data_IF_990842891115
#
_entry.id   IF_990842891115
#
_cell.length_a   1.000
_cell.length_b   1.000
_cell.length_c   1.000
_cell.angle_alpha   90.00
_cell.angle_beta   90.00
_cell.angle_gamma   90.00
#
_symmetry.space_group_name_H-M   'P 1'
#
loop_
_entity.id
_entity.type
_entity.pdbx_description
1 polymer ?
#
# COMPACT_ATOMS: atom_id res chain seq x y z
N UNK A 1 -26.40 17.19 10.18
CA UNK A 1 -25.89 18.03 9.56
C UNK A 1 -24.14 17.89 8.99
N UNK A 2 -24.16 18.43 7.81
CA UNK A 2 -22.85 17.96 7.28
C UNK A 2 -22.09 19.62 7.18
N UNK A 3 -20.56 19.21 7.33
CA UNK A 3 -19.61 20.37 6.83
C UNK A 3 -18.70 19.89 5.67
N UNK A 4 -18.46 20.48 4.41
CA UNK A 4 -18.00 20.16 3.57
C UNK A 4 -16.97 21.51 3.80
N UNK A 5 -15.72 20.78 3.68
CA UNK A 5 -14.47 21.48 3.58
C UNK A 5 -14.01 21.51 1.82
N UNK A 6 -13.36 22.33 1.59
CA UNK A 6 -13.01 22.65 -0.46
C UNK A 6 -11.62 23.25 0.53
N UNK A 7 -10.38 22.41 -0.15
CA UNK A 7 -9.39 22.70 0.18
C UNK A 7 -8.44 22.67 -0.88
N UNK A 8 -9.36 22.22 -2.68
CA UNK A 8 -9.11 22.98 -3.96
C UNK A 8 -10.15 23.69 -5.05
N UNK A 9 -9.99 24.43 -5.59
CA UNK A 9 -10.47 25.06 -6.10
C UNK A 9 -10.69 24.03 -7.57
N UNK A 10 -12.10 23.32 -7.72
CA UNK A 10 -12.86 22.71 -8.85
C UNK A 10 -13.59 23.28 -9.97
N UNK A 11 -13.94 23.17 -11.37
CA UNK A 11 -14.41 22.88 -11.88
C UNK A 11 -16.15 23.52 -11.63
N UNK A 12 -16.54 22.84 -10.53
CA UNK A 12 -17.90 23.12 -9.78
C UNK A 12 -18.03 23.99 -8.62
N UNK A 13 -18.89 25.25 -8.71
CA UNK A 13 -19.37 25.64 -7.51
C UNK A 13 -19.58 25.07 -6.72
N UNK A 14 -20.18 24.87 -5.37
CA UNK A 14 -20.86 24.01 -4.69
C UNK A 14 -21.61 25.54 -3.51
N UNK A 15 -23.17 25.85 -4.36
CA UNK A 15 -24.21 26.32 -3.81
C UNK A 15 -24.93 25.52 -2.67
N UNK A 16 -24.29 26.03 -1.33
CA UNK A 16 -25.02 25.33 -0.20
C UNK A 16 -26.29 25.32 -0.33
N UNK A 17 -27.20 26.45 -0.95
CA UNK A 17 -29.09 26.24 -1.04
C UNK A 17 -29.14 24.79 -2.05
N UNK A 18 -27.96 24.88 -2.89
CA UNK A 18 -29.06 23.57 -3.73
C UNK A 18 -28.40 22.48 -3.05
N UNK A 19 -28.21 22.18 -1.93
CA UNK A 19 -27.97 21.08 -1.50
C UNK A 19 -29.62 20.44 -0.74
N UNK A 20 -29.96 19.12 -0.76
CA UNK A 20 -31.65 18.82 -0.42
C UNK A 20 -31.04 19.22 0.90
N UNK A 21 -32.06 19.78 1.34
CA UNK A 21 -32.93 19.96 3.07
C UNK A 21 -31.88 21.20 3.54
N UNK A 22 -31.19 22.01 2.65
CA UNK A 22 -30.37 23.02 3.25
C UNK A 22 -29.33 22.76 4.71
N UNK A 23 -28.49 21.12 4.86
CA UNK A 23 -28.25 20.83 5.85
C UNK A 23 -26.99 20.78 5.92
N UNK A 24 -26.16 21.26 4.47
CA UNK A 24 -24.90 21.12 4.68
C UNK A 24 -24.24 22.78 4.76
N UNK A 25 -23.06 22.89 5.20
CA UNK A 25 -22.26 23.91 5.67
C UNK A 25 -21.18 23.53 4.52
N UNK A 26 -20.66 24.49 3.89
CA UNK A 26 -19.50 25.21 3.03
C UNK A 26 -18.33 25.65 3.71
N UNK A 27 -16.97 25.50 3.72
CA UNK A 27 -15.76 25.78 4.13
C UNK A 27 -15.00 25.66 3.19
N UNK A 28 -14.63 26.81 2.78
CA UNK A 28 -13.27 27.04 1.57
C UNK A 28 -12.17 27.40 2.52
N UNK A 29 -10.81 26.39 2.01
CA UNK A 29 -9.61 26.92 2.80
C UNK A 29 -9.03 27.25 1.56
N UNK A 30 -8.35 28.21 1.86
CA UNK A 30 -7.18 28.81 0.70
C UNK A 30 -5.82 28.93 1.23
N UNK A 31 -5.37 27.77 0.80
CA UNK A 31 -3.59 27.05 1.39
C UNK A 31 -3.88 26.13 2.23
N UNK A 32 -2.81 25.52 2.23
CA UNK A 32 -2.23 24.16 3.18
C UNK A 32 -2.43 24.44 4.68
N UNK A 33 -1.29 26.03 5.05
CA UNK A 33 -1.11 26.43 6.48
C UNK A 33 -2.96 27.16 6.50
N UNK A 34 -3.83 27.42 6.00
CA UNK A 34 -5.16 27.81 6.48
C UNK A 34 -5.74 26.12 7.41
N UNK A 35 -5.65 25.04 6.87
CA UNK A 35 -6.27 23.91 7.36
C UNK A 35 -5.76 23.67 9.08
N UNK A 36 -6.27 24.04 9.86
CA UNK A 36 -5.70 24.04 11.05
C UNK A 36 -6.70 23.35 11.81
N UNK A 37 -6.90 22.79 13.29
CA UNK A 37 -7.70 21.86 13.87
C UNK A 37 -8.70 23.16 14.24
N UNK A 38 -8.45 24.02 14.33
CA UNK A 38 -8.28 24.97 15.49
C UNK A 38 -9.82 25.49 13.99
N UNK A 39 -9.82 25.70 12.95
CA UNK A 39 -10.37 25.92 12.12
C UNK A 39 -11.65 25.07 12.43
N UNK A 40 -10.89 23.83 11.76
CA UNK A 40 -12.29 22.77 12.09
C UNK A 40 -12.62 23.01 12.77
N UNK A 41 -12.65 22.87 14.53
CA UNK A 41 -13.46 22.84 15.24
C UNK A 41 -14.60 23.44 15.25
N UNK A 42 -14.08 25.00 14.90
CA UNK A 42 -14.66 26.04 15.16
C UNK A 42 -15.87 26.33 14.11
N UNK A 43 -15.59 25.70 12.85
CA UNK A 43 -16.80 25.55 12.11
C UNK A 43 -17.72 24.90 12.27
N UNK A 44 -17.23 23.12 13.19
CA UNK A 44 -17.72 22.04 13.56
C UNK A 44 -19.11 22.58 14.99
N UNK A 45 -18.43 23.38 15.34
CA UNK A 45 -19.07 23.55 16.79
C UNK A 45 -20.25 25.42 16.20
N UNK A 46 -19.89 25.72 15.22
CA UNK A 46 -20.52 27.04 15.00
C UNK A 46 -21.78 26.82 13.88
N UNK A 47 -21.65 24.97 13.19
CA UNK A 47 -22.69 24.83 12.35
C UNK A 47 -23.41 23.63 12.75
N UNK A 48 -23.02 23.16 14.16
CA UNK A 48 -23.53 22.01 15.02
C UNK A 48 -23.64 20.95 14.16
N UNK A 49 -22.45 20.62 13.16
CA UNK A 49 -22.45 19.13 12.17
C UNK A 49 -22.03 17.74 12.71
N UNK A 50 -22.35 16.66 11.77
CA UNK A 50 -22.44 15.62 12.83
C UNK A 50 -21.74 14.84 11.85
N UNK A 51 -21.24 15.43 10.90
CA UNK A 51 -20.12 14.70 9.69
C UNK A 51 -19.24 15.98 8.79
N UNK A 52 -17.89 15.25 8.24
CA UNK A 52 -17.20 16.28 7.44
C UNK A 52 -17.04 15.69 6.58
N UNK A 53 -17.19 16.37 5.32
CA UNK A 53 -16.55 15.82 4.19
C UNK A 53 -15.51 16.50 3.82
N UNK A 54 -14.15 16.13 3.14
CA UNK A 54 -13.18 17.11 2.74
C UNK A 54 -12.61 16.71 1.48
N UNK A 55 -12.72 17.57 0.44
CA UNK A 55 -12.26 17.31 -0.45
C UNK A 55 -11.09 18.01 -0.33
N UNK A 56 -10.07 17.32 -0.36
CA UNK A 56 -8.63 17.58 -0.22
C UNK A 56 -8.28 17.90 -1.40
N UNK A 57 -6.95 18.79 -1.56
CA UNK A 57 -6.10 19.25 -2.76
C UNK A 57 -5.09 17.74 -2.96
N UNK A 58 -4.87 17.63 -3.87
CA UNK A 58 -4.43 16.57 -4.68
C UNK A 58 -2.92 16.87 -4.61
N UNK A 59 -2.44 18.17 -4.45
CA UNK A 59 -0.81 18.62 -4.71
C UNK A 59 -0.21 18.55 -2.71
N UNK A 60 -1.65 18.53 -1.72
CA UNK A 60 -0.62 18.91 -0.36
C UNK A 60 -0.88 17.39 0.33
N UNK A 61 0.54 17.27 0.48
CA UNK A 61 1.07 16.43 1.13
C UNK A 61 -0.34 15.18 2.85
N UNK A 62 -0.38 14.38 2.88
CA UNK A 62 -1.88 13.84 3.71
C UNK A 62 -1.43 14.08 4.92
N UNK A 63 -0.44 14.25 5.28
CA UNK A 63 0.05 14.60 6.71
C UNK A 63 -1.02 15.69 7.52
N UNK A 64 -0.62 16.68 6.44
CA UNK A 64 -1.40 17.79 6.68
C UNK A 64 -2.91 18.24 7.18
N UNK A 65 -3.58 16.73 6.84
CA UNK A 65 -4.91 16.30 7.16
C UNK A 65 -4.78 15.62 8.34
N UNK A 66 -3.77 14.75 8.38
CA UNK A 66 -3.86 14.36 9.62
C UNK A 66 -3.41 15.07 10.95
N UNK A 67 -2.44 16.25 10.22
CA UNK A 67 -2.17 17.25 11.67
C UNK A 67 -3.35 18.15 12.04
N UNK A 68 -4.42 18.64 11.29
CA UNK A 68 -5.07 19.45 11.30
C UNK A 68 -6.30 18.85 12.09
N UNK A 69 -6.66 17.40 11.94
CA UNK A 69 -8.04 16.71 12.74
C UNK A 69 -7.46 16.99 14.00
N UNK A 70 -9.42 17.23 14.66
CA UNK A 70 -9.50 18.09 15.89
C UNK A 70 -9.74 16.16 16.56
N UNK A 71 -8.55 16.50 18.11
CA UNK A 71 -9.06 15.49 19.08
C UNK A 71 -10.11 14.54 18.87
N UNK A 72 -10.26 13.20 19.32
CA UNK A 72 -11.25 12.25 19.00
C UNK A 72 -12.24 12.24 17.49
N UNK A 73 -11.34 12.93 16.46
CA UNK A 73 -11.82 12.44 15.31
C UNK A 73 -11.50 11.30 14.34
N UNK A 74 -11.73 10.68 13.28
CA UNK A 74 -11.43 9.81 13.33
C UNK A 74 -12.21 9.72 11.76
N UNK A 75 -10.63 9.45 10.64
CA UNK A 75 -11.26 9.54 9.23
C UNK A 75 -12.14 8.06 8.85
N UNK A 76 -13.49 7.73 8.76
CA UNK A 76 -14.27 6.99 8.25
C UNK A 76 -14.05 6.15 7.07
N UNK A 77 -13.64 7.23 5.83
CA UNK A 77 -13.15 6.43 4.50
C UNK A 77 -12.61 7.26 3.78
N UNK A 78 -11.72 7.13 3.29
CA UNK A 78 -10.11 7.29 2.54
C UNK A 78 -10.50 7.67 1.41
N UNK A 79 -11.12 8.43 0.01
CA UNK A 79 -10.84 7.74 -1.38
C UNK A 79 -10.25 8.86 -2.34
N UNK A 80 -9.77 8.13 -2.62
CA UNK A 80 -8.99 9.11 -4.09
C UNK A 80 -9.27 8.91 -5.31
N UNK A 81 -9.30 9.89 -6.32
CA UNK A 81 -9.64 10.33 -7.66
C UNK A 81 -8.48 10.85 -8.11
N UNK A 82 -8.32 9.60 -9.29
CA UNK A 82 -7.35 10.15 -10.01
C UNK A 82 -7.68 9.88 -11.98
N UNK A 83 -7.36 11.05 -12.67
CA UNK A 83 -7.66 10.92 -13.77
C UNK A 83 -7.11 9.87 -14.54
N UNK A 84 -7.60 8.82 -15.19
CA UNK A 84 -6.81 8.23 -15.66
C UNK A 84 -5.68 8.12 -16.97
N UNK A 85 -6.28 9.31 -17.58
CA UNK A 85 -5.31 9.45 -18.28
C UNK A 85 -3.89 11.16 -18.22
N UNK A 86 -3.83 11.07 -17.04
CA UNK A 86 -2.92 12.17 -16.56
C UNK A 86 -1.80 11.27 -15.09
N UNK A 87 -2.48 9.93 -14.87
CA UNK A 87 -1.85 9.45 -13.66
C UNK A 87 -0.92 8.97 -13.90
N UNK A 88 -0.43 8.20 -15.32
CA UNK A 88 0.83 7.53 -15.94
C UNK A 88 1.98 8.68 -15.48
N UNK A 89 1.08 9.98 -16.29
CA UNK A 89 2.71 11.18 -16.13
C UNK A 89 3.10 11.55 -14.53
N UNK A 90 1.61 11.47 -13.62
CA UNK A 90 1.57 11.90 -12.16
C UNK A 90 2.76 10.66 -11.41
N UNK A 91 2.71 9.57 -12.10
CA UNK A 91 3.53 8.44 -11.30
C UNK A 91 4.55 8.59 -11.54
N UNK A 92 5.25 8.71 -13.21
CA UNK A 92 6.60 9.28 -13.78
C UNK A 92 7.36 9.99 -12.91
N UNK A 93 6.62 11.74 -12.62
CA UNK A 93 7.03 12.85 -12.83
C UNK A 93 7.30 13.51 -11.29
N UNK A 94 6.21 12.72 -10.59
CA UNK A 94 5.67 13.12 -9.15
C UNK A 94 5.51 11.54 -8.40
N UNK A 95 6.76 10.46 -8.49
CA UNK A 95 6.55 9.21 -8.19
C UNK A 95 6.17 9.06 -6.28
N UNK A 96 6.66 10.56 -5.77
CA UNK A 96 6.74 10.20 -4.25
C UNK A 96 5.20 10.70 -3.68
N UNK A 97 4.34 11.92 -4.36
CA UNK A 97 3.42 12.02 -3.92
C UNK A 97 1.93 11.52 -4.32
N UNK A 98 2.45 10.84 -5.97
CA UNK A 98 1.36 9.24 -6.07
C UNK A 98 1.17 8.83 -5.48
N UNK A 99 1.84 7.78 -4.99
CA UNK A 99 2.61 6.63 -4.23
C UNK A 99 1.73 7.17 -2.98
N UNK A 100 2.03 8.29 -2.02
CA UNK A 100 1.38 8.53 -0.94
C UNK A 100 -0.03 8.89 -0.80
N UNK A 101 -0.50 9.43 -2.26
CA UNK A 101 -1.95 8.86 -2.44
C UNK A 101 -2.83 7.86 -2.43
N UNK A 102 -2.13 6.98 -3.18
CA UNK A 102 -2.71 5.61 -3.03
C UNK A 102 -2.53 4.35 -2.15
N UNK A 103 -1.29 5.17 -1.16
CA UNK A 103 -1.28 4.18 0.10
C UNK A 103 -2.12 4.07 0.91
N UNK A 104 -3.00 4.48 1.45
CA UNK A 104 -3.70 4.42 2.39
C UNK A 104 -5.22 4.69 2.24
N UNK A 105 -6.02 4.89 0.79
CA UNK A 105 -6.99 5.21 0.63
C UNK A 105 -8.21 4.01 0.61
N UNK A 106 -9.34 3.62 1.35
CA UNK A 106 -10.06 2.89 1.08
C UNK A 106 -10.26 2.41 -0.28
N UNK A 107 -11.12 3.44 -1.11
CA UNK A 107 -11.31 3.08 -2.25
C UNK A 107 -10.15 4.29 -3.54
N UNK A 108 -10.11 3.30 -4.24
CA UNK A 108 -9.40 4.45 -5.74
C UNK A 108 -10.22 4.42 -6.92
N UNK A 109 -10.66 5.34 -7.55
CA UNK A 109 -10.85 5.57 -8.26
C UNK A 109 -10.43 6.14 -9.83
N UNK A 110 -10.52 5.86 -10.70
CA UNK A 110 -9.84 5.95 -12.19
C UNK A 110 -11.07 6.89 -12.53
N UNK A 111 -11.58 8.02 -13.18
CA UNK A 111 -12.01 8.40 -14.03
C UNK A 111 -11.75 8.61 -15.03
N UNK A 112 -12.16 9.53 -16.38
CA UNK A 112 -12.02 9.61 -17.32
C UNK A 112 -11.71 8.50 -18.27
N UNK A 113 -11.87 7.17 -17.96
CA UNK A 113 -11.87 5.84 -18.83
C UNK A 113 -12.61 5.83 -20.40
N UNK A 114 -11.58 5.57 -20.97
CA UNK A 114 -12.10 5.04 -22.28
C UNK A 114 -11.44 3.24 -22.59
N UNK A 115 -11.80 2.93 -23.79
CA UNK A 115 -11.22 1.70 -24.09
C UNK A 115 -9.88 1.68 -24.84
N UNK A 116 -9.13 3.50 -24.73
CA UNK A 116 -7.86 2.95 -25.00
C UNK A 116 -6.92 3.12 -23.43
N UNK A 117 -7.74 3.16 -22.40
CA UNK A 117 -6.67 3.28 -20.96
C UNK A 117 -6.45 1.82 -20.51
N UNK A 118 -5.14 1.61 -20.42
CA UNK A 118 -4.35 0.71 -19.89
C UNK A 118 -4.95 0.43 -18.18
N UNK A 119 -5.80 -0.18 -18.06
CA UNK A 119 -6.55 -0.76 -16.83
C UNK A 119 -5.16 -1.02 -15.92
N UNK A 120 -4.96 -2.31 -16.64
CA UNK A 120 -3.74 -3.24 -15.94
C UNK A 120 -2.42 -2.40 -15.61
N UNK A 121 -1.96 -1.78 -16.32
CA UNK A 121 -1.22 -0.19 -15.42
C UNK A 121 -1.49 0.12 -14.17
N UNK A 122 -2.99 1.01 -14.17
CA UNK A 122 -3.22 1.86 -13.68
C UNK A 122 -3.73 0.41 -12.24
N UNK A 123 -3.71 -0.89 -12.30
CA UNK A 123 -4.46 -1.84 -11.37
C UNK A 123 -2.86 -1.84 -10.45
N UNK A 124 -1.80 -2.26 -11.60
CA UNK A 124 -0.88 -2.68 -10.92
C UNK A 124 -0.26 -1.68 -10.04
N UNK A 125 -0.71 -0.19 -10.44
CA UNK A 125 0.60 1.11 -10.02
C UNK A 125 -0.52 1.29 -8.11
N UNK A 126 -1.87 1.29 -8.32
CA UNK A 126 -2.21 0.66 -6.69
C UNK A 126 -2.03 -0.26 -5.97
N UNK A 127 -1.88 -1.74 -6.54
CA UNK A 127 -1.88 -3.02 -6.14
C UNK A 127 -0.62 -2.99 -5.33
N UNK A 128 0.69 -2.70 -5.81
CA UNK A 128 1.98 -1.91 -5.29
C UNK A 128 2.36 -1.29 -3.91
N UNK A 129 1.47 -0.81 -3.77
CA UNK A 129 0.96 0.32 -2.26
C UNK A 129 0.15 0.09 -1.55
N UNK A 130 -0.89 -0.73 -1.91
CA UNK A 130 -2.53 -0.60 -1.21
C UNK A 130 -3.00 -1.87 -2.40
N UNK A 131 -3.00 -2.52 -1.21
CA UNK A 131 -3.32 -4.28 -2.20
C UNK A 131 -5.44 -4.22 -1.36
N UNK A 132 -5.56 -3.39 -0.45
CA UNK A 132 -6.58 -3.49 0.17
C UNK A 132 -7.77 -2.65 -0.19
N UNK A 133 -7.05 -1.32 -0.96
CA UNK A 133 -8.08 -0.62 -1.77
C UNK A 133 -9.09 -1.11 -2.63
N UNK A 134 -10.32 -0.76 -3.08
CA UNK A 134 -11.33 -1.47 -3.69
C UNK A 134 -10.93 -0.15 -5.05
N UNK A 135 -10.51 -0.77 -5.73
CA UNK A 135 -9.80 0.29 -7.48
C UNK A 135 -11.51 0.16 -8.34
N UNK A 136 -11.60 0.81 -8.37
CA UNK A 136 -13.25 1.28 -9.72
C UNK A 136 -12.56 2.42 -11.21
N UNK A 137 -13.33 2.30 -11.79
CA UNK A 137 -13.44 2.94 -13.34
C UNK A 137 -14.17 3.37 -13.64
N UNK A 138 -14.37 4.80 -13.55
CA UNK A 138 -15.35 5.81 -14.19
C UNK A 138 -14.85 5.92 -15.46
N UNK A 139 -16.53 5.71 -16.53
CA UNK A 139 -15.93 6.18 -17.89
C UNK A 139 -15.96 7.64 -18.40
N UNK A 140 -16.10 7.86 -19.22
CA UNK A 140 -16.05 9.71 -19.52
C UNK A 140 -18.03 9.14 -19.79
N UNK A 141 -18.93 8.64 -19.61
CA UNK A 141 -20.26 8.59 -19.67
C UNK A 141 -20.48 8.12 -18.30
N UNK A 142 -20.11 7.99 -17.42
CA UNK A 142 -20.17 8.33 -15.91
C UNK A 142 -20.76 6.82 -15.75
N UNK A 143 -20.38 5.94 -16.28
CA UNK A 143 -20.97 4.24 -15.64
C UNK A 143 -19.43 4.50 -14.69
N UNK A 144 -19.42 3.43 -13.71
CA UNK A 144 -19.12 3.13 -12.87
C UNK A 144 -18.61 1.39 -13.24
N UNK A 145 -17.95 1.05 -13.13
CA UNK A 145 -16.74 -0.47 -13.18
C UNK A 145 -16.24 -1.31 -12.12
N UNK A 146 -15.85 -1.96 -11.73
CA UNK A 146 -15.30 -2.62 -10.35
C UNK A 146 -13.99 -3.13 -11.61
N UNK A 147 -12.76 -3.35 -10.63
CA UNK A 147 -11.27 -3.77 -10.58
C UNK A 147 -11.87 -5.40 -10.98
N UNK A 148 -11.56 -5.87 -11.98
CA UNK A 148 -11.93 -7.18 -12.12
C UNK A 148 -10.36 -8.31 -12.11
N UNK A 149 -9.48 -7.23 -12.57
CA UNK A 149 -8.33 -7.78 -12.72
C UNK A 149 -7.46 -8.63 -11.53
N UNK A 150 -6.57 -9.94 -11.91
CA UNK A 150 -6.36 -10.45 -11.59
C UNK A 150 -5.05 -10.72 -11.26
N UNK A 151 -4.10 -10.33 -10.28
CA UNK A 151 -2.98 -10.76 -10.38
C UNK A 151 -2.03 -11.58 -10.70
N UNK A 152 -1.54 -12.57 -11.70
CA UNK A 152 -1.22 -13.35 -11.91
C UNK A 152 0.15 -13.05 -11.79
N UNK A 153 0.83 -14.35 -10.57
CA UNK A 153 1.96 -14.41 -10.35
C UNK A 153 3.10 -15.07 -10.84
N UNK A 154 4.16 -14.23 -11.22
CA UNK A 154 5.26 -14.61 -12.39
C UNK A 154 6.62 -15.87 -12.37
N UNK A 155 6.02 -16.76 -11.16
CA UNK A 155 6.31 -17.73 -10.75
C UNK A 155 5.38 -18.75 -10.76
N UNK A 156 5.71 -20.23 -11.36
CA UNK A 156 4.87 -21.28 -11.53
C UNK A 156 4.60 -21.85 -9.99
N UNK A 157 3.40 -21.67 -9.41
CA UNK A 157 3.07 -21.98 -7.87
C UNK A 157 2.57 -23.59 -8.39
N UNK A 158 2.72 -24.14 -9.26
CA UNK A 158 2.43 -25.89 -8.93
C UNK A 158 3.72 -27.10 -9.44
N UNK A 159 4.87 -26.04 -9.74
CA UNK A 159 5.61 -26.47 -9.69
C UNK A 159 6.07 -27.32 -8.10
N UNK A 160 7.08 -28.42 -8.01
CA UNK A 160 7.16 -29.34 -6.94
C UNK A 160 8.76 -27.92 -6.08
N UNK A 161 9.06 -27.23 -6.36
CA UNK A 161 9.67 -26.02 -5.76
C UNK A 161 9.79 -24.67 -6.61
N UNK A 162 8.65 -24.20 -6.36
CA UNK A 162 8.31 -22.66 -6.46
C UNK A 162 9.63 -21.49 -6.26
N UNK A 163 10.12 -21.19 -7.55
CA UNK A 163 11.57 -20.62 -7.62
C UNK A 163 11.15 -19.22 -7.85
N UNK A 164 11.31 -17.96 -7.03
CA UNK A 164 11.06 -16.94 -6.93
C UNK A 164 12.23 -16.00 -7.67
N UNK A 165 12.30 -15.50 -8.88
CA UNK A 165 13.20 -14.85 -9.16
C UNK A 165 13.86 -13.40 -8.46
N UNK A 166 14.70 -13.08 -8.48
CA UNK A 166 15.49 -11.46 -7.50
C UNK A 166 14.26 -10.66 -7.90
N UNK A 167 14.04 -10.43 -9.48
CA UNK A 167 13.06 -9.19 -9.45
C UNK A 167 11.33 -8.92 -9.02
N UNK A 168 10.89 -11.17 -8.59
CA UNK A 168 9.38 -11.05 -8.46
C UNK A 168 9.38 -11.11 -6.80
N UNK A 169 10.79 -10.87 -5.82
CA UNK A 169 10.77 -11.21 -4.49
C UNK A 169 9.82 -10.06 -3.80
N UNK A 170 9.68 -9.18 -4.32
CA UNK A 170 8.43 -8.03 -3.98
C UNK A 170 7.36 -8.33 -4.15
N UNK A 171 6.82 -8.73 -5.36
CA UNK A 171 5.29 -9.46 -5.73
C UNK A 171 5.43 -10.85 -4.60
N UNK A 172 5.99 -11.71 -4.34
CA UNK A 172 6.03 -12.52 -3.64
C UNK A 172 5.95 -12.59 -2.06
N UNK A 173 6.31 -11.56 -1.72
CA UNK A 173 6.51 -10.68 -0.44
C UNK A 173 4.99 -10.47 0.00
N UNK A 174 5.15 -9.91 -0.50
CA UNK A 174 3.49 -9.29 -0.67
C UNK A 174 2.40 -10.45 -0.71
N UNK A 175 2.20 -11.25 -1.93
CA UNK A 175 1.22 -12.30 -1.92
C UNK A 175 1.36 -13.50 -0.74
N UNK A 176 2.19 -13.67 -0.32
CA UNK A 176 2.71 -14.63 0.86
C UNK A 176 2.10 -14.18 2.15
N UNK A 177 1.94 -13.15 2.73
CA UNK A 177 1.62 -11.86 3.46
C UNK A 177 -0.32 -12.21 2.81
N UNK A 178 -0.98 -11.96 2.08
CA UNK A 178 -2.07 -11.41 1.83
C UNK A 178 -2.88 -13.27 1.39
N UNK A 179 -1.82 -14.03 0.93
CA UNK A 179 -2.71 -14.96 0.17
C UNK A 179 -2.05 -16.58 0.85
N UNK A 180 -1.54 -16.41 2.27
CA UNK A 180 -0.59 -17.69 2.72
C UNK A 180 -1.39 -18.81 2.33
N UNK A 181 -2.46 -19.46 2.46
CA UNK A 181 -3.10 -20.42 2.21
C UNK A 181 -2.57 -21.41 0.72
N UNK A 182 -2.06 -19.91 -0.40
CA UNK A 182 -1.53 -20.18 -1.51
C UNK A 182 -0.42 -21.45 -1.55
N UNK A 183 0.53 -20.83 -0.32
CA UNK A 183 1.95 -21.32 -0.37
C UNK A 183 1.83 -22.50 0.54
N UNK A 184 0.97 -22.93 1.26
CA UNK A 184 0.93 -23.31 2.91
C UNK A 184 1.55 -25.19 2.20
N UNK A 185 2.95 -25.85 2.49
CA UNK A 185 2.75 -26.79 2.48
C UNK A 185 3.66 -27.11 1.20
N UNK A 186 3.77 -25.82 0.27
CA UNK A 186 4.83 -25.92 -0.98
C UNK A 186 6.39 -25.71 -0.14
N UNK A 187 7.17 -25.97 -1.46
CA UNK A 187 8.76 -25.55 -1.17
C UNK A 187 9.09 -23.99 -2.10
N UNK A 188 9.29 -23.45 -1.68
CA UNK A 188 10.00 -22.32 -2.18
C UNK A 188 11.06 -22.06 -2.19
N UNK A 189 12.25 -21.25 -3.27
CA UNK A 189 13.78 -21.11 -3.53
C UNK A 189 13.45 -19.46 -3.93
N UNK A 190 13.97 -19.02 -2.90
CA UNK A 190 14.68 -17.65 -3.18
C UNK A 190 16.12 -17.46 -2.74
N UNK A 191 16.79 -16.09 -3.48
CA UNK A 191 17.60 -15.65 -2.05
C UNK A 191 17.38 -14.39 -1.56
N UNK A 192 18.21 -15.01 -0.28
CA UNK A 192 17.70 -13.45 1.10
C UNK A 192 19.29 -13.50 1.58
N UNK A 193 18.95 -12.34 2.08
CA UNK A 193 20.12 -11.51 3.09
C UNK A 193 19.90 -12.06 4.38
N UNK A 194 20.68 -12.49 5.52
CA UNK A 194 20.66 -13.12 6.21
C UNK A 194 20.30 -12.40 7.66
N UNK A 195 19.51 -11.82 7.88
CA UNK A 195 19.04 -10.82 9.54
C UNK A 195 18.84 -11.77 10.77
N UNK A 196 20.19 -11.71 11.74
CA UNK A 196 19.98 -12.34 12.80
C UNK A 196 19.57 -11.30 14.26
N UNK A 197 18.49 -11.57 14.44
CA UNK A 197 17.90 -10.64 15.73
C UNK A 197 17.21 -11.50 16.71
N UNK A 198 17.34 -11.14 18.17
CA UNK A 198 16.58 -10.95 19.18
C UNK A 198 15.39 -11.84 19.17
N UNK A 199 14.64 -10.70 18.29
CA UNK A 199 13.81 -10.90 17.86
C UNK A 199 12.40 -12.10 17.43
N UNK A 200 13.54 -12.84 17.30
CA UNK A 200 13.00 -14.15 16.37
C UNK A 200 13.00 -15.55 17.66
N UNK A 201 13.01 -16.71 17.65
CA UNK A 201 13.05 -17.70 18.22
C UNK A 201 14.54 -18.50 17.90
N UNK A 202 15.14 -18.96 18.60
CA UNK A 202 16.32 -19.78 18.89
C UNK A 202 16.25 -20.82 17.66
N UNK A 203 17.16 -21.07 16.48
CA UNK A 203 17.62 -21.69 15.58
C UNK A 203 16.65 -21.35 14.65
N UNK A 204 16.24 -19.53 14.50
CA UNK A 204 15.52 -18.96 13.23
C UNK A 204 16.53 -17.92 13.36
N UNK A 205 16.38 -17.22 11.94
CA UNK A 205 16.81 -16.09 11.61
C UNK A 205 15.71 -15.56 10.28
N UNK A 206 15.90 -14.15 9.77
CA UNK A 206 15.22 -13.77 9.18
C UNK A 206 15.45 -13.61 7.67
N UNK A 207 14.87 -14.80 7.03
CA UNK A 207 15.53 -14.06 4.98
C UNK A 207 14.71 -13.00 4.85
N UNK A 208 15.29 -12.04 4.54
CA UNK A 208 14.72 -10.80 3.71
C UNK A 208 15.48 -10.51 2.67
N UNK A 209 15.12 -9.25 2.36
CA UNK A 209 16.11 -8.46 1.50
C UNK A 209 15.18 -7.00 1.68
N UNK A 210 16.17 -5.75 1.58
CA UNK A 210 15.84 -4.12 1.64
C UNK A 210 14.98 -4.03 0.39
N UNK A 211 13.91 -3.15 0.62
CA UNK A 211 12.72 -2.97 -0.45
C UNK A 211 12.11 -1.42 -0.15
N UNK A 212 12.31 -0.60 -0.99
CA UNK A 212 11.68 0.70 -1.14
C UNK A 212 10.92 1.11 -1.89
N UNK A 213 9.75 1.73 -1.47
CA UNK A 213 8.41 1.91 -2.65
C UNK A 213 8.75 2.79 -3.34
N UNK A 214 9.12 4.38 -2.66
CA UNK A 214 8.82 5.41 -3.62
C UNK A 214 9.94 6.17 -3.27
N UNK A 215 11.06 6.16 -2.12
CA UNK A 215 12.18 6.90 -2.07
C UNK A 215 13.46 6.54 -1.46
N UNK A 216 14.51 6.60 -1.45
CA UNK A 216 15.34 6.30 -0.59
C UNK A 216 15.71 6.21 1.22
N UNK A 217 14.31 7.03 1.78
CA UNK A 217 14.11 7.46 3.21
C UNK A 217 12.83 6.58 3.54
N UNK A 218 12.44 5.80 2.67
CA UNK A 218 11.36 4.38 3.06
C UNK A 218 12.46 2.98 2.98
N UNK A 219 13.42 2.89 2.83
CA UNK A 219 13.89 1.56 2.59
C UNK A 219 14.24 0.69 3.73
N UNK A 220 13.30 -0.16 3.77
CA UNK A 220 12.85 -1.18 4.91
C UNK A 220 13.33 -2.82 4.93
N UNK A 221 13.56 -3.73 5.90
CA UNK A 221 14.00 -4.56 5.78
C UNK A 221 12.74 -5.29 5.64
N UNK A 222 12.11 -6.14 4.63
CA UNK A 222 11.11 -7.39 4.62
C UNK A 222 11.55 -8.62 4.54
N UNK A 223 11.01 -9.17 5.21
CA UNK A 223 11.69 -10.68 5.60
C UNK A 223 10.64 -11.69 6.26
N UNK A 224 10.87 -13.06 6.03
CA UNK A 224 10.14 -14.12 6.74
C UNK A 224 11.05 -14.48 7.91
N UNK A 225 10.26 -14.63 9.00
CA UNK A 225 11.00 -16.29 9.46
C UNK A 225 11.43 -17.43 9.00
N UNK A 226 12.47 -18.04 9.10
CA UNK A 226 12.73 -18.90 8.67
C UNK A 226 13.72 -19.66 9.53
N UNK A 227 12.83 -20.76 10.00
CA UNK A 227 13.94 -22.30 11.13
C UNK A 227 14.65 -22.87 10.11
N UNK A 228 15.91 -23.02 10.88
CA UNK A 228 16.76 -24.07 10.01
C UNK A 228 18.08 -24.41 11.06
N UNK A 229 18.49 -25.86 11.29
CA UNK A 229 19.03 -26.22 11.53
C UNK A 229 20.76 -24.99 11.96
N UNK A 230 21.16 -24.93 10.96
CA UNK A 230 22.40 -24.11 10.95
C UNK A 230 22.22 -22.43 11.11
N UNK A 231 20.85 -21.91 11.47
CA UNK A 231 20.65 -20.76 11.48
C UNK A 231 21.65 -19.90 12.53
N UNK A 232 22.54 -20.66 13.33
CA UNK A 232 23.05 -20.13 14.50
C UNK A 232 24.79 -20.48 13.75
N UNK A 233 24.93 -20.45 12.82
CA UNK A 233 26.03 -20.64 11.73
C UNK A 233 26.43 -19.85 10.56
N UNK A 234 24.79 -19.01 10.72
CA UNK A 234 24.89 -18.18 9.43
C UNK A 234 25.49 -16.80 10.06
N UNK A 235 26.26 -16.13 9.14
CA UNK A 235 26.84 -15.21 9.15
C UNK A 235 25.68 -13.56 8.81
N UNK A 236 25.54 -12.79 9.68
CA UNK A 236 24.79 -11.93 9.58
C UNK A 236 25.14 -11.16 8.61
N UNK A 237 24.00 -10.40 7.97
CA UNK A 237 24.30 -9.57 6.53
C UNK A 237 25.25 -10.67 5.35
N UNK A 238 24.84 -11.53 5.63
CA UNK A 238 25.31 -12.58 4.61
C UNK A 238 24.54 -12.55 3.29
N UNK A 239 24.86 -13.20 2.01
CA UNK A 239 23.58 -13.32 1.07
C UNK A 239 23.43 -15.22 0.67
N UNK A 240 21.92 -15.58 0.77
CA UNK A 240 21.93 -16.87 1.01
C UNK A 240 20.58 -17.39 0.18
N UNK A 241 20.94 -18.57 -0.52
CA UNK A 241 19.70 -19.15 -1.12
C UNK A 241 19.13 -19.99 -0.40
N UNK A 242 18.04 -19.69 0.36
CA UNK A 242 16.73 -20.78 0.92
C UNK A 242 15.33 -21.16 -0.16
N UNK A 243 15.88 -22.65 0.05
CA UNK A 243 14.94 -23.43 0.03
C UNK A 243 13.92 -23.84 0.91
N UNK A 244 12.65 -23.45 1.55
CA UNK A 244 12.24 -23.89 2.61
C UNK A 244 10.66 -24.27 2.13
N UNK A 245 10.10 -25.30 3.11
CA UNK A 245 8.56 -25.48 3.37
C UNK A 245 7.83 -24.71 3.93
N UNK A 246 6.63 -23.92 3.58
CA UNK A 246 6.11 -22.78 3.83
C UNK A 246 4.94 -22.94 4.74
N UNK A 247 4.77 -22.88 6.10
CA UNK A 247 3.96 -23.27 7.27
C UNK A 247 3.57 -22.08 7.72
N UNK A 248 2.41 -22.14 8.63
CA UNK A 248 1.95 -20.78 9.33
C UNK A 248 2.13 -20.85 10.70
N UNK A 249 2.69 -19.97 11.27
CA UNK A 249 3.11 -20.21 13.16
C UNK A 249 2.29 -18.73 13.61
N UNK A 250 1.95 -18.46 14.84
CA UNK A 250 1.66 -17.44 15.75
C UNK A 250 2.99 -16.54 16.22
N UNK A 251 3.39 -15.45 16.04
CA UNK A 251 4.38 -14.77 16.36
C UNK A 251 4.23 -13.14 16.23
N UNK A 252 4.88 -12.46 17.62
CA UNK A 252 4.81 -11.68 18.17
C UNK A 252 5.08 -10.27 16.51
N UNK A 253 6.37 -10.60 15.80
CA UNK A 253 6.65 -10.15 14.70
C UNK A 253 5.42 -9.43 13.95
N UNK A 254 4.22 -10.53 13.66
CA UNK A 254 3.51 -11.00 12.76
C UNK A 254 2.22 -10.36 13.22
N UNK A 255 2.12 -10.00 14.72
CA UNK A 255 0.98 -9.48 15.41
C UNK A 255 0.00 -10.77 15.21
N UNK A 256 0.18 -11.76 14.94
CA UNK A 256 -0.41 -12.46 14.82
C UNK A 256 0.07 -13.87 14.15
N UNK A 257 -0.61 -14.79 13.54
CA UNK A 257 -0.75 -16.05 12.73
C UNK A 257 0.40 -14.94 11.11
N UNK A 258 1.51 -15.98 10.82
CA UNK A 258 2.17 -15.26 9.45
C UNK A 258 2.87 -16.49 9.36
N UNK A 259 3.23 -16.08 7.78
CA UNK A 259 4.20 -17.22 7.15
C UNK A 259 5.35 -17.49 8.04
N UNK A 260 5.44 -18.99 7.58
CA UNK A 260 6.73 -19.32 8.90
C UNK A 260 7.68 -20.31 7.74
N UNK A 261 8.70 -20.08 8.06
CA UNK A 261 9.72 -21.16 6.35
C UNK A 261 10.24 -22.29 7.54
N UNK A 262 10.16 -23.14 6.99
CA UNK A 262 11.16 -24.50 7.68
C UNK A 262 12.01 -24.73 6.65
N UNK A 263 13.22 -24.53 6.64
CA UNK A 263 14.33 -24.44 5.79
C UNK A 263 14.46 -26.06 5.66
N UNK A 264 14.31 -26.35 4.06
CA UNK A 264 15.09 -28.04 4.02
C UNK A 264 16.68 -27.93 3.75
N UNK A 265 17.09 -26.71 2.81
CA UNK A 265 18.43 -26.26 2.99
C UNK A 265 18.93 -24.60 2.79
N UNK A 266 19.92 -24.30 3.31
CA UNK A 266 20.34 -23.12 3.15
C UNK A 266 21.87 -22.72 2.69
N UNK A 267 22.27 -22.12 1.86
CA UNK A 267 23.21 -22.51 0.93
C UNK A 267 23.89 -20.98 0.81
N UNK A 268 25.00 -20.32 0.79
CA UNK A 268 26.14 -19.33 0.28
C UNK A 268 25.44 -19.30 -1.07
N UNK A 269 25.42 -17.62 -1.44
CA UNK A 269 24.88 -17.55 -2.05
C UNK A 269 25.49 -15.84 -2.76
N UNK A 270 25.93 -15.48 -4.21
CA UNK A 270 26.03 -13.98 -4.56
C UNK A 270 25.39 -13.15 -4.65
N UNK A 271 25.44 -12.03 -4.42
CA UNK A 271 24.29 -10.96 -4.10
C UNK A 271 23.52 -11.21 -5.69
N UNK A 272 21.99 -10.82 -5.87
CA UNK A 272 21.63 -10.27 -6.97
C UNK A 272 22.25 -9.08 -7.43
N UNK A 273 21.61 -8.96 -8.83
CA UNK A 273 22.07 -7.57 -9.71
C UNK A 273 21.44 -6.25 -8.75
N UNK A 274 20.59 -6.36 -8.39
CA UNK A 274 19.61 -5.19 -7.77
C UNK A 274 19.47 -5.88 -6.37
N UNK A 275 20.33 -5.70 -5.47
CA UNK A 275 19.90 -5.98 -3.73
C UNK A 275 19.15 -4.99 -3.15
N UNK A 276 18.52 -4.41 -4.11
CA UNK A 276 16.98 -3.76 -3.51
C UNK A 276 15.95 -4.08 -4.09
N UNK A 277 14.76 -4.24 -3.39
CA UNK A 277 13.77 -5.35 -4.05
C UNK A 277 12.90 -3.40 -3.92
N UNK A 278 12.25 -3.75 -5.25
CA UNK A 278 11.30 -2.53 -5.90
C UNK A 278 9.73 -3.06 -6.02
N UNK A 279 9.12 -2.16 -5.67
CA UNK A 279 7.86 -2.66 -5.23
C UNK A 279 7.04 -1.71 -6.68
N UNK A 280 7.72 -1.98 -7.75
CA UNK A 280 7.23 -1.09 -8.96
C UNK A 280 6.83 -1.42 -10.21
#
# INVERSE_FOLDING_TARGET
KTLLVLCEDGEVEYEPQKFAGGNVAVLPVEGQQALTRQLLEDYTKKHRVDRVLVEYNGMWPVQVLYDALPKGWEIFQMMTVADSTTFPSYLANMRQLAVEKMQEPDVVIFNRVTQATDKATLHRAVRMVNRRAQILFETVDGEVEPDTIVDELPFDMDADVVDIGDEDYGLFYIDIFDNVKKYLGKTIRFKAYVCQTKRVPEGCFVAGRFGMTCCAEDITFIGLICEAEQAKQLKHRTWVTVTAKVTVKKHAIYQGPGPWLVAESVTPAQPPEDELVYFV
#
